data_IF_270452479792
#
_entry.id   IF_270452479792
#
_cell.length_a   1.000
_cell.length_b   1.000
_cell.length_c   1.000
_cell.angle_alpha   90.00
_cell.angle_beta   90.00
_cell.angle_gamma   90.00
#
_symmetry.space_group_name_H-M   'P 1'
#
loop_
_entity.id
_entity.type
_entity.pdbx_description
1 polymer ?
#
# COMPACT_ATOMS: atom_id res chain seq x y z
N UNK A 1 -11.17 0.22 -41.28
CA UNK A 1 -10.46 -0.43 -40.80
C UNK A 1 -9.45 0.53 -39.48
N UNK A 2 -9.71 0.16 -38.29
CA UNK A 2 -9.30 1.24 -37.38
C UNK A 2 -7.92 0.70 -37.00
N UNK A 3 -7.10 1.49 -36.74
CA UNK A 3 -5.78 1.04 -36.31
C UNK A 3 -4.91 2.22 -35.19
N UNK A 4 -5.30 2.05 -33.83
CA UNK A 4 -5.31 2.34 -32.75
C UNK A 4 -3.56 2.91 -32.62
N UNK A 5 -3.57 3.95 -32.19
CA UNK A 5 -2.05 4.92 -32.25
C UNK A 5 -1.82 4.21 -30.35
N UNK A 6 -0.70 2.94 -30.64
CA UNK A 6 -0.45 2.65 -29.57
C UNK A 6 1.10 3.91 -28.91
N UNK A 7 0.66 4.55 -27.53
CA UNK A 7 1.52 5.32 -27.10
C UNK A 7 2.30 4.22 -25.91
N UNK A 8 3.56 3.82 -26.14
CA UNK A 8 4.27 2.88 -25.17
C UNK A 8 5.07 4.72 -24.08
N UNK A 9 4.55 3.47 -22.92
CA UNK A 9 5.29 4.74 -22.17
C UNK A 9 5.89 2.94 -21.05
N UNK A 10 7.85 3.62 -20.63
CA UNK A 10 8.20 2.61 -20.00
C UNK A 10 8.02 2.24 -18.85
N UNK A 11 7.84 0.66 -18.54
CA UNK A 11 7.91 0.39 -16.96
C UNK A 11 9.05 0.29 -16.62
N UNK A 12 9.32 0.98 -15.62
CA UNK A 12 10.37 1.12 -14.75
C UNK A 12 9.71 0.47 -13.16
N UNK A 13 10.65 -0.77 -13.45
CA UNK A 13 9.93 -1.80 -11.83
C UNK A 13 10.69 -0.88 -11.01
N UNK A 14 10.36 -0.65 -9.59
CA UNK A 14 10.77 -0.14 -8.27
C UNK A 14 9.90 -0.96 -7.14
N UNK A 15 10.75 -1.57 -6.34
CA UNK A 15 10.55 -2.37 -5.28
C UNK A 15 9.61 -1.49 -4.29
N UNK A 16 9.09 -2.23 -3.42
CA UNK A 16 8.14 -1.83 -2.42
C UNK A 16 9.18 -1.72 -1.43
N UNK A 17 8.58 -0.21 -1.23
CA UNK A 17 9.31 0.29 -0.37
C UNK A 17 8.00 1.51 0.83
N UNK A 18 7.93 0.14 1.76
CA UNK A 18 7.10 0.84 2.78
C UNK A 18 7.36 2.00 3.73
N UNK A 19 6.46 3.31 3.41
CA UNK A 19 6.14 4.28 4.31
C UNK A 19 6.05 4.53 5.65
N UNK A 20 7.14 4.65 6.05
CA UNK A 20 7.27 5.03 7.06
C UNK A 20 6.94 6.26 7.90
N UNK A 21 5.75 6.25 8.45
CA UNK A 21 5.27 7.17 9.19
C UNK A 21 6.09 7.46 10.56
N UNK A 22 6.29 9.03 10.72
CA UNK A 22 7.56 8.79 12.11
C UNK A 22 6.51 8.56 13.61
N UNK A 23 7.05 7.64 14.03
CA UNK A 23 6.31 8.03 15.58
C UNK A 23 6.94 8.42 16.41
N UNK A 24 6.88 10.25 17.21
CA UNK A 24 7.18 10.70 17.87
C UNK A 24 7.20 10.69 19.68
N UNK A 25 7.92 9.48 19.73
CA UNK A 25 7.51 8.85 21.50
C UNK A 25 7.60 10.78 22.29
N UNK A 26 6.81 9.85 23.41
CA UNK A 26 6.38 10.95 24.62
C UNK A 26 7.57 11.41 25.33
N UNK A 27 7.87 12.87 25.73
CA UNK A 27 8.96 13.29 26.56
C UNK A 27 8.78 12.85 27.79
N UNK A 28 9.81 12.27 28.69
CA UNK A 28 9.55 11.68 30.18
C UNK A 28 9.14 12.67 30.82
N UNK A 29 8.21 13.26 31.64
CA UNK A 29 8.11 14.24 32.73
C UNK A 29 8.74 13.68 34.12
N UNK A 30 10.27 13.94 34.36
CA UNK A 30 10.77 13.68 35.22
C UNK A 30 11.51 15.41 35.30
N UNK A 31 10.67 16.51 36.07
CA UNK A 31 11.33 17.74 36.19
C UNK A 31 9.76 18.48 36.89
N UNK A 32 10.29 17.48 38.33
CA UNK A 32 9.87 18.26 39.53
C UNK A 32 10.55 17.75 40.68
N UNK A 33 11.60 19.68 40.88
CA UNK A 33 12.05 19.33 42.30
C UNK A 33 11.93 20.63 42.83
N UNK A 34 11.21 20.47 44.20
CA UNK A 34 10.94 21.89 44.87
C UNK A 34 12.18 22.39 45.63
N UNK A 35 12.44 23.68 45.57
CA UNK A 35 13.21 24.36 46.37
C UNK A 35 12.92 24.81 47.97
N UNK A 36 13.45 23.82 48.46
CA UNK A 36 13.65 24.37 50.52
C UNK A 36 14.29 23.27 51.31
N UNK A 37 15.31 23.25 51.43
CA UNK A 37 15.75 22.71 52.47
C UNK A 37 17.50 22.90 53.13
N UNK A 38 17.78 23.45 53.81
CA UNK A 38 19.20 24.22 54.45
C UNK A 38 20.11 22.97 54.97
N UNK A 39 21.08 23.62 54.93
CA UNK A 39 22.01 23.16 55.89
C UNK A 39 22.74 21.89 56.32
N UNK A 40 24.62 21.77 55.83
CA UNK A 40 25.42 21.14 56.18
C UNK A 40 25.19 19.44 56.69
N UNK A 41 26.04 19.30 56.05
CA UNK A 41 27.11 17.89 56.37
C UNK A 41 28.35 17.71 55.53
N UNK A 42 29.93 17.78 55.69
CA UNK A 42 31.02 17.34 54.51
C UNK A 42 30.44 15.46 54.69
N UNK A 43 31.03 15.28 53.23
CA UNK A 43 31.93 13.81 53.60
C UNK A 43 31.19 13.38 52.16
N UNK A 44 32.48 12.41 51.07
CA UNK A 44 32.32 10.99 50.58
C UNK A 44 32.09 11.83 48.73
N UNK A 45 32.73 12.60 48.64
CA UNK A 45 33.33 12.52 47.13
C UNK A 45 34.29 11.52 46.72
N UNK A 46 33.57 10.93 45.87
CA UNK A 46 34.47 9.81 44.46
C UNK A 46 33.44 9.26 43.65
N UNK A 47 32.52 8.71 44.29
CA UNK A 47 31.57 7.76 42.56
C UNK A 47 31.26 8.12 42.25
N UNK A 48 30.23 9.61 42.29
CA UNK A 48 29.14 10.83 41.05
C UNK A 48 30.15 10.97 39.91
N UNK A 49 31.32 11.59 39.86
CA UNK A 49 32.30 12.17 38.85
C UNK A 49 32.80 10.73 37.68
N UNK A 50 32.50 9.69 37.52
CA UNK A 50 32.65 8.57 37.02
C UNK A 50 31.67 8.85 35.87
N UNK A 51 30.38 8.46 36.05
CA UNK A 51 29.29 7.63 35.36
C UNK A 51 29.50 9.06 34.18
N UNK A 52 29.30 10.47 34.48
CA UNK A 52 29.45 11.35 33.69
C UNK A 52 30.15 11.81 32.61
N UNK A 53 31.60 11.19 32.70
CA UNK A 53 32.88 11.01 31.84
C UNK A 53 32.88 9.76 30.13
N UNK A 54 32.09 8.66 31.13
CA UNK A 54 32.27 7.77 30.15
C UNK A 54 30.65 8.07 28.78
N UNK A 55 29.55 8.87 29.67
CA UNK A 55 28.56 9.03 28.89
C UNK A 55 28.97 10.06 27.54
N UNK A 56 29.93 10.97 27.54
CA UNK A 56 30.47 11.86 26.57
C UNK A 56 31.03 11.33 25.54
N UNK A 57 31.75 10.50 25.93
CA UNK A 57 32.68 9.50 25.09
C UNK A 57 32.03 8.66 24.31
N UNK A 58 31.26 7.67 24.75
CA UNK A 58 30.06 7.39 23.40
C UNK A 58 28.78 8.17 22.78
N UNK A 59 28.60 9.25 22.79
CA UNK A 59 27.89 9.85 22.60
C UNK A 59 29.08 10.73 21.14
N UNK A 60 30.27 10.99 21.14
CA UNK A 60 31.18 11.81 20.39
C UNK A 60 31.86 10.29 19.67
N UNK A 61 31.83 8.91 19.99
CA UNK A 61 31.93 7.46 18.74
C UNK A 61 30.81 7.69 18.26
N UNK A 62 29.12 7.60 18.41
CA UNK A 62 28.16 7.46 17.64
C UNK A 62 28.35 8.62 16.49
N UNK A 63 28.67 9.81 16.36
CA UNK A 63 28.25 10.99 15.71
C UNK A 63 29.66 10.50 14.44
N UNK A 64 30.62 10.25 15.04
CA UNK A 64 31.93 9.89 14.57
C UNK A 64 31.44 8.11 13.31
N UNK A 65 30.48 7.49 13.27
CA UNK A 65 30.14 6.84 12.42
C UNK A 65 29.17 7.06 10.96
N UNK A 66 28.48 8.05 11.51
CA UNK A 66 27.62 8.62 11.04
C UNK A 66 28.11 9.34 9.68
N UNK A 67 29.83 10.24 9.62
CA UNK A 67 29.97 10.73 8.68
C UNK A 67 31.17 9.91 7.55
N UNK A 68 31.12 8.38 7.87
CA UNK A 68 31.84 7.67 7.41
C UNK A 68 30.53 6.78 6.16
N UNK A 69 29.34 6.82 6.52
CA UNK A 69 28.30 6.42 5.57
C UNK A 69 28.23 7.20 4.61
N UNK A 70 27.90 8.32 5.02
CA UNK A 70 27.66 9.21 3.69
C UNK A 70 28.45 10.14 2.79
N UNK A 71 29.83 9.12 2.50
CA UNK A 71 30.56 9.86 1.68
C UNK A 71 30.28 8.60 0.61
N UNK A 72 30.26 7.22 0.94
CA UNK A 72 30.52 6.39 -0.13
C UNK A 72 28.90 5.84 -1.08
N UNK A 73 28.15 6.85 -0.48
CA UNK A 73 26.53 6.89 -1.58
C UNK A 73 26.86 7.62 -2.87
N UNK A 74 27.34 8.39 -2.94
CA UNK A 74 27.65 9.16 -4.36
C UNK A 74 28.41 9.26 -5.17
N UNK A 75 29.14 8.12 -5.52
CA UNK A 75 29.73 7.95 -6.68
C UNK A 75 29.39 6.26 -7.24
N UNK A 76 28.55 5.64 -6.68
CA UNK A 76 27.93 4.75 -7.60
C UNK A 76 26.90 5.63 -8.64
N UNK A 77 25.79 6.70 -8.43
CA UNK A 77 25.12 7.29 -9.56
C UNK A 77 25.45 7.67 -10.78
N UNK A 78 26.45 7.92 -10.83
CA UNK A 78 27.40 9.02 -11.91
C UNK A 78 27.91 7.67 -12.90
N UNK A 79 28.26 6.62 -12.55
CA UNK A 79 28.88 5.60 -13.61
C UNK A 79 27.67 4.81 -14.20
N UNK A 80 26.73 4.92 -13.94
CA UNK A 80 25.07 4.33 -14.42
C UNK A 80 24.39 5.27 -15.67
N UNK A 81 24.83 6.19 -15.77
CA UNK A 81 24.33 7.28 -16.76
C UNK A 81 24.96 7.89 -18.01
N UNK A 82 26.14 7.71 -17.87
CA UNK A 82 27.24 7.71 -19.13
C UNK A 82 26.78 6.19 -19.78
N UNK A 83 26.24 5.04 -19.73
CA UNK A 83 26.52 3.86 -20.81
C UNK A 83 24.87 3.75 -21.31
N UNK A 84 24.22 4.64 -21.42
CA UNK A 84 22.65 4.51 -21.83
C UNK A 84 22.47 5.37 -23.40
N UNK A 85 23.68 6.41 -23.42
CA UNK A 85 23.87 7.63 -24.55
C UNK A 85 24.48 7.42 -25.53
N UNK A 86 24.39 5.95 -26.23
CA UNK A 86 24.36 5.79 -27.76
C UNK A 86 23.65 4.92 -28.38
N UNK A 87 23.40 4.97 -29.69
CA UNK A 87 22.49 4.63 -30.41
C UNK A 87 20.85 4.49 -30.61
N UNK A 88 20.34 5.26 -31.22
CA UNK A 88 19.77 5.22 -31.83
C UNK A 88 19.06 6.48 -33.42
N UNK A 89 20.05 6.69 -33.87
CA UNK A 89 20.20 7.69 -35.35
C UNK A 89 19.66 7.00 -36.46
N UNK A 90 18.88 7.28 -37.32
CA UNK A 90 18.19 6.97 -38.37
C UNK A 90 17.55 6.17 -38.73
N UNK A 91 16.07 7.18 -39.63
CA UNK A 91 15.82 7.10 -40.57
C UNK A 91 14.67 7.82 -41.08
N UNK A 92 14.78 8.56 -42.06
CA UNK A 92 13.68 9.47 -42.65
C UNK A 92 13.05 8.62 -44.34
N UNK A 93 11.85 9.11 -44.46
CA UNK A 93 11.21 8.66 -45.50
C UNK A 93 9.97 8.76 -45.32
N UNK A 94 8.70 9.91 -46.15
CA UNK A 94 8.70 10.52 -47.18
C UNK A 94 7.12 9.95 -47.69
N UNK A 95 6.13 10.61 -47.94
CA UNK A 95 4.92 10.71 -49.49
C UNK A 95 3.85 9.88 -48.51
N UNK A 96 2.66 10.15 -49.02
CA UNK A 96 2.07 10.80 -50.27
C UNK A 96 0.49 11.37 -49.50
N UNK A 97 -0.37 12.66 -49.99
CA UNK A 97 -1.60 12.82 -49.82
C UNK A 97 -2.46 11.75 -50.95
N UNK A 98 -3.91 11.64 -50.70
CA UNK A 98 -4.73 11.21 -51.61
C UNK A 98 -6.45 11.40 -51.20
N UNK A 99 -7.25 12.59 -51.56
CA UNK A 99 -8.57 12.81 -51.72
C UNK A 99 -9.74 12.15 -51.16
N UNK A 100 -10.63 12.94 -51.10
CA UNK A 100 -12.02 13.56 -50.23
C UNK A 100 -12.70 12.34 -51.16
N UNK A 101 -13.75 11.63 -50.70
CA UNK A 101 -15.19 11.75 -51.11
C UNK A 101 -16.27 11.47 -50.19
N UNK A 102 -17.55 12.20 -50.41
CA UNK A 102 -18.22 12.45 -49.69
C UNK A 102 -19.65 11.58 -49.75
N UNK A 103 -20.25 11.27 -48.30
CA UNK A 103 -21.79 10.92 -48.27
C UNK A 103 -22.75 10.06 -48.99
N UNK A 104 -22.63 8.46 -48.79
CA UNK A 104 -24.33 8.35 -49.07
C UNK A 104 -24.25 7.17 -47.55
N UNK A 105 -25.55 7.69 -46.70
CA UNK A 105 -26.20 6.73 -45.77
C UNK A 105 -27.60 6.67 -46.45
N UNK A 106 -28.24 5.27 -46.36
CA UNK A 106 -29.22 4.60 -45.63
C UNK A 106 -28.35 3.55 -45.59
N UNK A 107 -29.42 3.04 -44.51
CA UNK A 107 -29.51 1.47 -43.57
C UNK A 107 -28.87 1.36 -42.62
N UNK A 108 -28.91 1.47 -41.34
CA UNK A 108 -29.54 0.61 -40.11
C UNK A 108 -28.48 -0.68 -40.28
N UNK A 109 -27.32 -0.41 -40.13
CA UNK A 109 -26.27 -1.79 -39.75
C UNK A 109 -25.73 -1.50 -38.48
N UNK A 110 -26.16 -1.98 -37.53
CA UNK A 110 -25.37 -1.67 -36.04
C UNK A 110 -24.20 -2.68 -36.40
N UNK A 111 -23.17 -2.23 -36.79
CA UNK A 111 -21.53 -2.99 -36.77
C UNK A 111 -21.60 -2.67 -34.96
N UNK A 112 -22.01 -3.74 -34.27
CA UNK A 112 -21.28 -3.56 -33.02
C UNK A 112 -19.88 -3.92 -33.29
N UNK A 113 -19.30 -2.02 -32.82
CA UNK A 113 -17.58 -2.29 -32.91
C UNK A 113 -17.17 -3.05 -31.65
N UNK A 114 -16.81 -4.55 -31.88
CA UNK A 114 -15.75 -5.28 -31.24
C UNK A 114 -15.08 -4.87 -30.93
N UNK A 115 -14.33 -4.30 -30.05
CA UNK A 115 -13.30 -3.22 -30.30
C UNK A 115 -13.18 -2.36 -29.09
N UNK A 116 -14.32 -1.91 -28.37
CA UNK A 116 -14.16 -1.81 -27.03
C UNK A 116 -14.44 -2.54 -26.21
N UNK A 117 -14.64 -3.74 -25.28
CA UNK A 117 -15.02 -4.08 -24.58
C UNK A 117 -14.89 -3.42 -23.22
N UNK A 118 -16.39 -3.14 -23.00
CA UNK A 118 -16.51 -2.66 -21.61
C UNK A 118 -15.88 -3.71 -20.83
N UNK A 119 -14.79 -3.65 -20.53
CA UNK A 119 -14.20 -4.00 -18.72
C UNK A 119 -15.65 -3.88 -17.96
N UNK A 120 -16.16 -4.74 -18.40
CA UNK A 120 -17.50 -5.14 -17.12
C UNK A 120 -16.63 -5.23 -15.95
N UNK A 121 -16.48 -4.26 -15.12
CA UNK A 121 -15.11 -4.45 -14.64
C UNK A 121 -14.96 -5.13 -13.19
N UNK A 122 -13.94 -5.72 -12.91
CA UNK A 122 -13.87 -6.51 -11.63
C UNK A 122 -13.74 -5.59 -10.19
N UNK A 123 -13.43 -5.93 -9.58
CA UNK A 123 -14.03 -4.73 -7.99
C UNK A 123 -13.64 -6.01 -6.68
N UNK A 124 -14.08 -5.14 -5.78
CA UNK A 124 -13.72 -5.91 -4.68
C UNK A 124 -15.61 -4.91 -4.25
N UNK A 125 -15.99 -6.38 -3.15
CA UNK A 125 -17.09 -5.97 -1.94
C UNK A 125 -17.19 -6.57 -1.33
N UNK A 126 -17.05 -5.71 -0.47
CA UNK A 126 -16.68 -6.08 1.03
C UNK A 126 -18.16 -6.28 1.99
N UNK A 127 -17.97 -7.04 2.95
CA UNK A 127 -19.59 -7.63 3.12
C UNK A 127 -19.09 -7.77 4.88
N UNK A 128 -19.99 -6.63 5.88
CA UNK A 128 -19.74 -6.79 7.28
C UNK A 128 -20.95 -7.57 8.31
N UNK A 129 -20.37 -8.48 8.15
CA UNK A 129 -21.30 -9.53 9.37
C UNK A 129 -21.19 -9.17 10.94
N UNK A 130 -20.53 -8.51 11.18
CA UNK A 130 -20.64 -7.98 12.76
C UNK A 130 -21.78 -7.80 13.19
N UNK A 131 -21.94 -7.56 13.91
CA UNK A 131 -22.90 -6.54 15.04
C UNK A 131 -22.44 -5.51 15.31
N UNK A 132 -21.68 -4.39 14.98
CA UNK A 132 -20.88 -3.23 14.93
C UNK A 132 -20.68 -3.01 13.56
N UNK A 133 -20.50 -1.65 13.03
CA UNK A 133 -20.38 -0.65 11.81
C UNK A 133 -18.86 -0.92 11.58
N UNK A 134 -18.22 -0.90 10.60
CA UNK A 134 -16.85 -1.09 10.18
C UNK A 134 -16.61 0.15 8.90
N UNK A 135 -15.68 0.61 9.52
CA UNK A 135 -15.49 2.05 8.94
C UNK A 135 -14.27 1.70 8.14
N UNK A 136 -14.27 2.06 6.96
CA UNK A 136 -13.79 1.50 5.61
C UNK A 136 -12.38 3.18 4.87
N UNK A 137 -11.95 2.96 4.66
CA UNK A 137 -11.06 4.25 3.40
C UNK A 137 -10.06 3.44 2.53
N UNK A 138 -10.52 3.77 1.35
CA UNK A 138 -9.88 3.59 0.16
C UNK A 138 -8.54 5.04 -0.05
N UNK A 139 -7.47 4.06 0.12
CA UNK A 139 -6.08 5.16 0.31
C UNK A 139 -5.69 4.94 -0.67
N UNK A 140 -5.00 6.11 -1.63
CA UNK A 140 -4.04 6.04 -2.73
C UNK A 140 -2.39 6.30 -1.82
N UNK A 141 -2.15 7.84 -2.39
CA UNK A 141 -1.17 8.91 -2.77
C UNK A 141 -2.46 9.99 -0.94
N UNK A 142 -3.58 9.82 -1.14
CA UNK A 142 -4.33 10.13 -0.16
C UNK A 142 -5.21 9.56 -0.01
N UNK A 143 -6.09 10.04 1.41
CA UNK A 143 -6.78 8.55 2.13
C UNK A 143 -8.04 9.42 1.88
N UNK A 144 -9.05 9.14 1.03
CA UNK A 144 -10.53 9.09 0.49
C UNK A 144 -11.38 8.87 2.00
N UNK A 145 -12.50 9.57 1.70
CA UNK A 145 -13.41 9.79 2.40
C UNK A 145 -14.14 8.32 3.50
N UNK A 146 -13.99 8.46 4.88
CA UNK A 146 -14.67 7.46 5.14
C UNK A 146 -16.04 7.27 4.70
N UNK A 147 -16.16 5.81 4.97
CA UNK A 147 -17.55 5.37 4.30
C UNK A 147 -17.70 4.11 5.94
N UNK A 148 -19.04 4.08 6.06
CA UNK A 148 -19.53 3.37 7.05
C UNK A 148 -20.22 1.95 6.46
N UNK A 149 -19.70 1.16 6.51
CA UNK A 149 -20.40 -0.09 6.47
C UNK A 149 -21.41 -0.61 7.79
N UNK A 150 -22.65 -0.73 7.62
CA UNK A 150 -23.24 -0.51 8.62
C UNK A 150 -23.21 -2.88 9.08
N UNK A 151 -23.46 -2.29 10.35
CA UNK A 151 -23.72 -3.94 10.88
C UNK A 151 -24.36 -4.49 10.62
N UNK A 152 -24.48 -6.05 10.41
CA UNK A 152 -25.32 -7.11 10.31
C UNK A 152 -25.81 -7.29 8.65
N UNK A 153 -24.85 -7.44 7.72
CA UNK A 153 -24.86 -7.22 6.62
C UNK A 153 -24.79 -6.46 5.49
N UNK A 154 -24.17 -4.91 5.86
CA UNK A 154 -23.59 -3.79 5.08
C UNK A 154 -22.70 -4.08 4.61
N UNK A 155 -23.06 -3.30 3.36
CA UNK A 155 -21.75 -3.40 1.90
C UNK A 155 -21.01 -2.42 1.82
N UNK A 156 -19.70 -2.48 1.66
CA UNK A 156 -19.13 -1.47 0.81
C UNK A 156 -18.21 -1.83 -0.75
N UNK A 157 -18.57 -1.40 -1.49
CA UNK A 157 -18.06 -1.41 -2.98
C UNK A 157 -16.81 -0.76 -3.59
N UNK A 158 -15.60 -1.01 -4.38
CA UNK A 158 -15.60 -0.51 -5.22
C UNK A 158 -14.64 -1.07 -6.76
N UNK A 159 -14.92 -0.93 -8.02
CA UNK A 159 -14.38 -0.99 -9.10
C UNK A 159 -13.16 -0.91 -8.93
N UNK A 160 -11.98 -1.73 -9.67
CA UNK A 160 -10.50 -1.92 -9.73
C UNK A 160 -10.40 -0.12 -10.41
N UNK A 161 -9.21 0.66 -9.74
CA UNK A 161 -8.68 1.79 -10.14
C UNK A 161 -7.48 1.75 -10.49
N UNK A 162 -6.73 2.66 -10.71
CA UNK A 162 -5.36 2.32 -10.34
C UNK A 162 -4.96 3.81 -9.53
N UNK A 163 -3.79 3.86 -8.74
CA UNK A 163 -2.85 5.27 -8.12
C UNK A 163 -2.35 5.86 -8.95
N UNK A 164 -2.49 7.15 -8.57
CA UNK A 164 -2.28 7.76 -9.28
C UNK A 164 -0.52 7.72 -9.68
N UNK A 165 0.24 7.81 -8.60
CA UNK A 165 1.53 7.55 -8.06
C UNK A 165 2.33 6.10 -8.58
N UNK A 166 1.58 5.52 -9.31
CA UNK A 166 2.01 4.28 -9.29
C UNK A 166 1.96 2.93 -8.67
N UNK A 167 1.65 3.12 -7.30
CA UNK A 167 1.26 2.44 -6.31
C UNK A 167 0.35 1.52 -6.34
N UNK A 168 0.67 0.59 -5.23
CA UNK A 168 -1.20 0.43 -4.75
C UNK A 168 -1.83 1.05 -4.02
N UNK A 169 -3.03 0.30 -4.01
CA UNK A 169 -4.97 1.15 -3.17
C UNK A 169 -4.70 0.38 -1.91
N UNK A 170 -4.97 0.69 -0.67
CA UNK A 170 -5.16 0.08 0.29
C UNK A 170 -6.48 0.36 0.81
N UNK A 171 -7.31 -0.61 0.77
CA UNK A 171 -8.64 -0.38 1.62
C UNK A 171 -8.56 -0.62 2.78
N UNK A 172 -8.58 0.66 3.99
CA UNK A 172 -8.78 -0.03 5.18
C UNK A 172 -9.76 0.05 5.69
N UNK A 173 -9.66 -0.62 7.07
CA UNK A 173 -11.01 -1.07 7.39
C UNK A 173 -10.85 -1.03 9.36
N UNK A 174 -11.59 -0.34 9.58
CA UNK A 174 -11.39 0.04 11.30
C UNK A 174 -12.56 -0.42 12.19
N UNK A 175 -12.46 -0.72 13.22
CA UNK A 175 -14.10 -0.47 14.14
C UNK A 175 -13.84 0.79 14.88
N UNK A 176 -13.14 1.82 14.75
CA UNK A 176 -13.55 3.30 15.04
C UNK A 176 -13.12 4.28 14.17
N UNK A 177 -13.42 5.73 14.34
CA UNK A 177 -13.21 6.24 13.04
C UNK A 177 -11.78 7.05 13.18
N UNK A 178 -10.83 6.97 14.11
CA UNK A 178 -9.68 7.09 14.04
C UNK A 178 -8.95 6.18 13.60
N UNK A 179 -9.31 4.95 13.20
CA UNK A 179 -8.09 4.04 12.30
C UNK A 179 -7.03 3.17 12.99
N UNK A 180 -7.74 2.82 14.32
CA UNK A 180 -7.04 2.06 15.33
C UNK A 180 -7.33 0.94 14.55
N UNK A 181 -6.66 -0.16 15.00
CA UNK A 181 -6.23 -1.98 14.37
C UNK A 181 -7.27 -2.00 13.16
N UNK A 182 -6.51 -1.67 12.36
CA UNK A 182 -6.69 -1.77 10.49
C UNK A 182 -6.46 -3.03 9.96
N UNK A 183 -7.55 -3.87 9.49
CA UNK A 183 -7.25 -4.65 8.82
C UNK A 183 -7.31 -3.89 7.08
N UNK A 184 -6.26 -4.51 6.51
CA UNK A 184 -5.95 -4.11 4.92
C UNK A 184 -6.50 -4.92 3.82
N UNK A 185 -7.34 -4.68 3.14
CA UNK A 185 -7.33 -5.29 1.92
C UNK A 185 -6.52 -4.15 1.02
N UNK A 186 -5.57 -4.98 0.24
CA UNK A 186 -4.35 -4.11 -0.54
C UNK A 186 -4.39 -4.97 -1.87
N UNK A 187 -4.60 -3.42 -3.00
CA UNK A 187 -4.64 -4.04 -4.56
C UNK A 187 -3.80 -3.20 -5.32
N UNK A 188 -3.35 -3.91 -6.64
CA UNK A 188 -2.49 -3.31 -7.78
C UNK A 188 -3.00 -3.78 -9.21
N UNK A 189 -3.32 -2.62 -9.97
CA UNK A 189 -3.31 -3.28 -11.30
C UNK A 189 -2.36 -3.08 -11.92
N UNK A 190 -1.96 -3.98 -12.94
CA UNK A 190 -0.77 -4.47 -13.53
C UNK A 190 -1.32 -4.74 -14.77
N UNK A 191 -1.36 -3.94 -16.17
CA UNK A 191 -1.78 -4.94 -17.12
C UNK A 191 -2.93 -5.65 -17.17
N UNK A 192 -3.63 -6.89 -17.67
CA UNK A 192 -4.29 -7.36 -17.39
C UNK A 192 -4.80 -8.55 -15.75
N UNK A 193 -3.92 -8.28 -15.25
CA UNK A 193 -3.65 -9.15 -13.93
C UNK A 193 -4.05 -7.85 -12.61
N UNK A 194 -5.03 -8.36 -11.81
CA UNK A 194 -5.23 -7.71 -10.10
C UNK A 194 -4.16 -8.12 -9.53
N UNK A 195 -3.59 -7.63 -8.97
CA UNK A 195 -2.67 -8.29 -7.47
C UNK A 195 -3.40 -7.79 -6.17
N UNK A 196 -3.53 -8.37 -5.50
CA UNK A 196 -4.04 -8.01 -3.88
C UNK A 196 -3.80 -9.14 -3.13
N UNK A 197 -3.94 -8.46 -1.94
CA UNK A 197 -3.44 -9.23 -0.40
C UNK A 197 -4.42 -8.77 0.93
N UNK A 198 -4.47 -9.62 2.16
CA UNK A 198 -4.97 -8.71 3.01
C UNK A 198 -3.84 -8.77 3.93
N UNK A 199 -3.74 -7.73 4.51
CA UNK A 199 -2.61 -7.41 5.71
C UNK A 199 -3.41 -7.01 7.21
N UNK A 200 -2.51 -7.52 8.04
CA UNK A 200 -2.86 -7.58 9.32
C UNK A 200 -1.77 -6.82 10.14
N UNK A 201 -0.76 -5.99 9.50
CA UNK A 201 0.56 -5.66 9.87
C UNK A 201 0.21 -4.60 11.31
N UNK A 202 -0.95 -3.75 10.96
CA UNK A 202 -1.26 -2.78 11.78
C UNK A 202 -2.58 -3.16 12.93
N UNK A 203 -2.68 -4.29 13.03
CA UNK A 203 -3.73 -4.61 14.13
C UNK A 203 -3.22 -5.28 15.52
N UNK A 204 -3.94 -4.90 16.42
CA UNK A 204 -2.86 -5.02 18.10
C UNK A 204 -4.00 -6.90 18.15
N UNK A 205 -3.32 -7.86 19.16
CA UNK A 205 -3.31 -8.79 19.19
C UNK A 205 -5.18 -8.58 20.30
N UNK A 206 -5.98 -9.76 19.26
CA UNK A 206 -7.34 -9.90 20.21
C UNK A 206 -7.93 -8.77 19.20
N UNK A 207 -7.84 -8.22 18.28
CA UNK A 207 -8.74 -7.39 17.86
C UNK A 207 -9.73 -8.67 17.05
N UNK A 208 -11.02 -7.58 16.86
CA UNK A 208 -12.36 -8.24 16.89
C UNK A 208 -12.02 -8.66 15.56
N UNK A 209 -11.53 -8.14 14.45
CA UNK A 209 -11.36 -8.74 12.99
C UNK A 209 -10.80 -10.30 12.55
N UNK A 210 -9.90 -10.66 13.84
CA UNK A 210 -9.40 -11.89 14.18
C UNK A 210 -10.10 -12.43 14.35
N UNK A 211 -11.23 -12.34 15.77
CA UNK A 211 -11.56 -12.84 16.70
C UNK A 211 -12.89 -13.71 15.79
N UNK A 212 -13.18 -12.77 14.68
CA UNK A 212 -14.48 -12.98 14.34
C UNK A 212 -14.34 -13.30 12.69
N UNK A 213 -13.07 -13.79 11.96
CA UNK A 213 -12.68 -13.71 11.01
C UNK A 213 -12.88 -13.40 9.73
N UNK A 214 -11.94 -13.69 9.02
CA UNK A 214 -12.76 -12.64 7.27
C UNK A 214 -12.02 -13.66 6.04
N UNK A 215 -12.57 -13.28 5.08
CA UNK A 215 -12.10 -14.03 3.83
C UNK A 215 -12.13 -13.45 2.69
N UNK A 216 -11.49 -13.41 1.67
CA UNK A 216 -11.55 -13.31 0.14
C UNK A 216 -11.55 -14.68 -0.48
N UNK A 217 -12.72 -14.24 -1.45
CA UNK A 217 -13.40 -15.20 -2.43
C UNK A 217 -13.42 -14.26 -3.27
N UNK A 218 -12.82 -15.03 -5.10
CA UNK A 218 -13.84 -15.09 -6.08
C UNK A 218 -15.31 -14.62 -6.37
N UNK A 219 -16.15 -13.76 -6.40
CA UNK A 219 -17.29 -13.79 -6.69
C UNK A 219 -18.11 -14.81 -7.74
N UNK A 220 -16.81 -15.32 -8.65
CA UNK A 220 -17.18 -16.41 -9.33
C UNK A 220 -17.03 -18.04 -8.93
N UNK A 221 -17.81 -18.40 -8.97
CA UNK A 221 -17.42 -19.92 -8.26
C UNK A 221 -16.81 -21.01 -8.65
N UNK A 222 -16.07 -20.90 -10.49
CA UNK A 222 -15.21 -21.73 -11.36
C UNK A 222 -14.28 -20.52 -11.42
N UNK A 223 -13.80 -19.96 -10.55
CA UNK A 223 -12.63 -18.79 -10.63
C UNK A 223 -11.52 -19.64 -10.72
N UNK A 224 -10.39 -18.93 -11.18
CA UNK A 224 -8.83 -19.64 -11.06
C UNK A 224 -8.42 -19.06 -9.79
N UNK A 225 -9.02 -17.89 -9.47
CA UNK A 225 -8.69 -16.87 -8.17
C UNK A 225 -8.03 -17.70 -7.13
N UNK A 226 -6.90 -16.93 -6.40
CA UNK A 226 -7.17 -18.01 -5.27
C UNK A 226 -8.25 -17.02 -4.71
N UNK A 227 -8.42 -18.01 -3.35
CA UNK A 227 -9.05 -17.71 -1.88
C UNK A 227 -7.76 -17.75 -0.64
N UNK A 228 -8.44 -16.49 0.05
CA UNK A 228 -7.50 -16.45 1.57
C UNK A 228 -8.41 -16.20 2.84
N UNK A 229 -8.28 -17.45 3.11
CA UNK A 229 -9.29 -17.36 4.62
C UNK A 229 -8.49 -17.40 5.69
N UNK A 230 -9.06 -16.32 6.17
CA UNK A 230 -8.38 -16.44 8.24
C UNK A 230 -9.65 -16.88 9.07
N UNK A 231 -9.58 -17.84 9.70
CA UNK A 231 -10.40 -18.18 10.26
C UNK A 231 -10.97 -17.29 11.46
N UNK A 232 -12.02 -17.69 12.41
CA UNK A 232 -12.06 -16.54 13.52
C UNK A 232 -11.67 -17.42 14.74
N UNK A 233 -10.62 -16.38 15.37
CA UNK A 233 -9.27 -16.90 16.72
C UNK A 233 -8.05 -17.32 15.70
N UNK A 234 -7.60 -16.90 14.40
CA UNK A 234 -6.81 -17.44 13.98
C UNK A 234 -5.66 -16.30 14.14
N UNK A 235 -5.13 -15.93 14.93
CA UNK A 235 -4.09 -14.85 15.07
C UNK A 235 -2.43 -15.23 14.33
N UNK A 236 -2.55 -15.96 13.83
CA UNK A 236 -1.57 -16.50 12.95
C UNK A 236 -2.16 -17.00 11.33
N UNK A 237 -3.01 -15.82 10.79
CA UNK A 237 -3.63 -16.28 9.64
C UNK A 237 -2.01 -16.28 8.57
N UNK A 238 -2.22 -17.36 7.66
CA UNK A 238 -0.67 -17.39 6.88
C UNK A 238 -1.36 -17.00 5.63
N UNK A 239 -2.33 -17.05 5.47
CA UNK A 239 -3.28 -15.73 4.44
C UNK A 239 -3.85 -14.46 4.25
N UNK A 240 -2.90 -13.92 5.38
CA UNK A 240 -2.36 -12.45 5.50
C UNK A 240 -1.22 -12.10 6.22
N UNK A 241 -0.35 -11.08 5.75
CA UNK A 241 0.71 -10.61 5.78
C UNK A 241 0.61 -9.96 7.36
N UNK A 242 1.25 -10.99 8.44
CA UNK A 242 1.66 -10.67 9.51
C UNK A 242 2.68 -9.51 9.84
N UNK A 243 4.08 -9.69 9.43
CA UNK A 243 5.10 -8.86 9.34
C UNK A 243 4.96 -8.24 8.14
N UNK A 244 5.85 -6.60 8.21
CA UNK A 244 6.63 -5.73 6.98
C UNK A 244 7.29 -6.59 6.82
N UNK A 245 7.80 -7.76 6.47
CA UNK A 245 8.95 -8.80 5.77
C UNK A 245 8.49 -9.82 5.13
N UNK A 246 6.98 -10.00 5.57
CA UNK A 246 6.23 -11.07 4.52
C UNK A 246 6.31 -10.84 3.48
N UNK A 247 6.12 -11.48 2.52
CA UNK A 247 6.45 -11.64 0.85
C UNK A 247 5.64 -12.83 0.31
N UNK A 248 4.49 -13.77 1.13
CA UNK A 248 4.30 -14.59 1.01
C UNK A 248 2.66 -14.50 0.59
N UNK A 249 1.89 -13.83 1.23
CA UNK A 249 0.41 -13.71 1.02
C UNK A 249 0.13 -12.81 -0.53
N UNK A 250 0.60 -12.64 -1.21
CA UNK A 250 0.02 -11.64 -2.42
C UNK A 250 0.19 -12.60 -3.62
N UNK A 251 -1.56 -12.39 -4.06
CA UNK A 251 -2.77 -13.44 -5.01
C UNK A 251 -2.39 -12.38 -6.21
N UNK A 252 -2.52 -13.38 -7.52
CA UNK A 252 -2.67 -12.52 -8.59
C UNK A 252 -4.07 -13.25 -9.29
N UNK A 253 -4.50 -12.27 -10.50
CA UNK A 253 -6.22 -12.67 -10.77
C UNK A 253 -6.44 -11.94 -11.90
N UNK A 254 -7.19 -12.48 -12.74
CA UNK A 254 -7.72 -11.61 -13.86
C UNK A 254 -8.25 -10.74 -13.86
N UNK A 255 -7.41 -9.18 -14.17
CA UNK A 255 -8.26 -8.15 -13.85
C UNK A 255 -10.02 -7.66 -14.13
N UNK A 256 -10.39 -8.93 -14.61
CA UNK A 256 -11.99 -8.99 -14.64
C UNK A 256 -12.96 -9.66 -13.36
N UNK A 257 -11.95 -10.02 -12.53
CA UNK A 257 -12.37 -10.65 -11.30
C UNK A 257 -12.68 -9.76 -10.52
N UNK A 258 -14.17 -9.92 -10.00
CA UNK A 258 -14.79 -9.41 -9.03
C UNK A 258 -14.04 -10.11 -7.65
N UNK A 259 -13.57 -9.52 -6.45
CA UNK A 259 -13.66 -10.41 -5.23
C UNK A 259 -14.70 -10.29 -4.06
N UNK A 260 -15.37 -10.94 -3.29
CA UNK A 260 -15.98 -10.89 -2.18
C UNK A 260 -15.22 -10.79 -0.95
N UNK A 261 -15.05 -10.16 -0.09
CA UNK A 261 -14.51 -9.88 0.87
C UNK A 261 -15.50 -10.01 2.21
N UNK A 262 -15.58 -11.30 2.73
CA UNK A 262 -16.35 -11.20 3.88
C UNK A 262 -15.92 -10.98 5.41
N UNK A 263 -16.18 -9.91 6.52
CA UNK A 263 -15.99 -9.96 7.80
C UNK A 263 -16.91 -10.70 8.69
N UNK A 264 -16.19 -11.37 9.52
CA UNK A 264 -17.36 -12.15 10.48
C UNK A 264 -18.04 -13.01 10.10
N UNK A 265 -16.88 -14.14 9.33
CA UNK A 265 -17.67 -15.76 8.69
C UNK A 265 -17.17 -16.71 9.28
#
# INVERSE_FOLDING_TARGET
MGGFAAMAVPVRGKAMLVNRYLYKPPIPSCFRSSNTFTSKYISTSVHTFSTCFLRSILVAFLISVDQTFLQTSTTLHQSLLNSFKMMFTKTLGLAALFSTIASALPQDMMVRRAGMVRRDGGGVKITNNLQQDVYAWSVTDNVGPMQTIKSGGGIYSEDWRTNPNGGGISIKLALDEQQHDVLQFEYTQSGDTIFWDLSCIDMESGNKFTDKGFAVQPSEENSSCPKAICKAGDKACSAAYLQPTDDHATHGCPISTALDLSIGA
#
